data_IF_428162817602
#
_entry.id   IF_428162817602
#
_cell.length_a   1.000
_cell.length_b   1.000
_cell.length_c   1.000
_cell.angle_alpha   90.00
_cell.angle_beta   90.00
_cell.angle_gamma   90.00
#
_symmetry.space_group_name_H-M   'P 1'
#
loop_
_entity.id
_entity.type
_entity.pdbx_description
1 polymer ?
#
# COMPACT_ATOMS: atom_id res chain seq x y z
N UNK A 1 -16.83 4.31 9.26
CA UNK A 1 -16.06 3.31 9.66
C UNK A 1 -14.76 3.57 9.98
N UNK A 2 -14.24 2.65 10.41
CA UNK A 2 -12.88 2.81 10.90
C UNK A 2 -12.63 1.29 11.52
N UNK A 3 -10.97 1.31 10.88
CA UNK A 3 -10.55 0.06 11.06
C UNK A 3 -9.02 0.40 11.66
N UNK A 4 -8.73 -0.04 12.72
CA UNK A 4 -7.70 -0.35 13.13
C UNK A 4 -6.68 -0.60 11.99
N UNK A 5 -5.23 0.23 11.60
CA UNK A 5 -3.96 -0.49 11.22
C UNK A 5 -3.07 -0.42 11.63
N UNK A 6 -2.68 -1.81 11.81
CA UNK A 6 -1.57 -2.50 12.50
C UNK A 6 -0.11 -2.50 11.61
N UNK A 7 1.09 -1.79 12.26
CA UNK A 7 2.34 -2.44 11.53
C UNK A 7 3.14 -3.39 11.98
N UNK A 8 3.36 -4.71 11.14
CA UNK A 8 3.82 -5.58 12.30
C UNK A 8 5.62 -5.75 11.50
N UNK A 9 6.26 -5.28 12.69
CA UNK A 9 7.42 -4.79 13.05
C UNK A 9 8.36 -4.72 11.38
N UNK A 10 8.00 -4.56 10.60
CA UNK A 10 8.55 -3.98 9.09
C UNK A 10 7.91 -2.62 8.96
N UNK A 11 8.75 -1.47 8.66
CA UNK A 11 8.21 -0.59 8.70
C UNK A 11 7.81 0.04 7.58
N UNK A 12 7.53 -0.82 6.90
CA UNK A 12 7.57 -0.67 5.13
C UNK A 12 6.15 -1.36 4.91
N UNK A 13 5.34 -1.95 5.97
CA UNK A 13 4.46 -3.06 6.32
C UNK A 13 2.37 -2.29 7.06
N UNK A 14 1.70 -2.29 5.88
CA UNK A 14 0.28 -1.67 6.61
C UNK A 14 -0.62 -2.28 6.56
N UNK A 15 -1.11 -2.63 7.32
CA UNK A 15 -2.61 -3.55 6.76
C UNK A 15 -3.54 -2.95 8.10
N UNK A 16 -4.73 -3.29 7.56
CA UNK A 16 -6.17 -3.55 8.10
C UNK A 16 -6.83 -4.66 8.79
N UNK A 17 -6.41 -5.22 10.35
CA UNK A 17 -7.44 -5.92 10.50
C UNK A 17 -9.13 -6.13 10.12
N UNK A 18 -8.94 -7.00 9.31
CA UNK A 18 -10.76 -7.51 8.89
C UNK A 18 -11.03 -8.75 9.46
N UNK A 19 -11.91 -9.16 10.15
CA UNK A 19 -13.22 -10.16 10.19
C UNK A 19 -13.80 -10.28 9.16
N UNK A 20 -13.87 -11.53 8.77
CA UNK A 20 -14.17 -12.18 7.31
C UNK A 20 -15.17 -13.41 7.99
N UNK A 21 -16.48 -13.65 6.83
CA UNK A 21 -16.89 -14.79 7.36
C UNK A 21 -17.75 -14.81 8.76
N UNK A 22 -18.90 -15.32 8.32
CA UNK A 22 -20.10 -15.78 9.27
C UNK A 22 -19.67 -17.05 10.07
N UNK A 23 -19.20 -17.53 10.79
CA UNK A 23 -18.87 -19.17 11.39
C UNK A 23 -20.04 -19.86 12.57
N UNK A 24 -19.88 -20.48 12.90
CA UNK A 24 -20.72 -21.18 14.45
C UNK A 24 -20.41 -20.50 15.69
N UNK A 25 -21.16 -20.22 16.33
CA UNK A 25 -20.80 -19.53 17.81
C UNK A 25 -20.14 -20.31 18.79
N UNK A 26 -18.60 -20.55 19.51
CA UNK A 26 -17.79 -21.20 19.77
C UNK A 26 -17.41 -20.26 20.99
N UNK A 27 -18.02 -20.44 22.25
CA UNK A 27 -18.32 -19.88 23.40
C UNK A 27 -16.51 -18.99 23.36
N UNK A 28 -16.99 -17.38 24.20
CA UNK A 28 -15.81 -16.75 23.69
C UNK A 28 -15.02 -16.16 23.06
N UNK A 29 -15.97 -16.45 21.07
CA UNK A 29 -15.00 -16.51 19.90
C UNK A 29 -15.99 -15.48 19.48
N UNK A 30 -15.04 -14.79 18.83
CA UNK A 30 -16.32 -14.32 17.93
C UNK A 30 -16.95 -14.94 16.68
N UNK A 31 -17.85 -14.28 15.90
CA UNK A 31 -18.50 -15.36 14.90
C UNK A 31 -17.71 -15.51 13.43
N UNK A 32 -16.74 -14.44 13.54
CA UNK A 32 -15.69 -14.06 12.59
C UNK A 32 -14.21 -14.75 12.47
N UNK A 33 -13.76 -15.01 11.62
CA UNK A 33 -11.58 -14.80 11.79
C UNK A 33 -11.49 -13.87 11.27
N UNK A 34 -10.52 -13.30 11.60
CA UNK A 34 -9.51 -11.97 11.62
C UNK A 34 -8.21 -12.04 10.80
N UNK A 35 -8.19 -11.60 10.21
CA UNK A 35 -7.14 -11.42 9.42
C UNK A 35 -6.17 -10.04 8.97
N UNK A 36 -5.03 -10.17 8.52
CA UNK A 36 -4.36 -8.67 7.93
C UNK A 36 -4.39 -8.62 6.57
N UNK A 37 -5.12 -7.89 5.87
CA UNK A 37 -5.25 -7.22 4.57
C UNK A 37 -4.28 -6.32 4.39
N UNK A 38 -3.10 -6.05 3.44
CA UNK A 38 -2.25 -4.63 3.00
C UNK A 38 -3.14 -3.94 2.54
N UNK A 39 -3.50 -2.91 2.86
CA UNK A 39 -3.79 -1.58 2.17
C UNK A 39 -3.23 -1.61 0.54
N UNK A 40 -4.02 -1.86 -0.56
CA UNK A 40 -3.50 -1.53 -1.39
C UNK A 40 -4.26 -0.16 -2.39
N UNK A 41 -3.93 0.72 -2.80
CA UNK A 41 -4.39 1.53 -3.61
C UNK A 41 -3.91 1.92 -5.16
N UNK A 42 -3.54 1.03 -5.21
CA UNK A 42 -3.05 0.53 -6.91
C UNK A 42 -4.01 -0.30 -7.77
N UNK A 43 -4.50 -1.44 -7.35
CA UNK A 43 -5.71 -2.34 -7.38
C UNK A 43 -7.08 -2.17 -6.56
N UNK A 44 -8.19 -2.30 -7.55
CA UNK A 44 -9.57 -2.33 -7.16
C UNK A 44 -9.80 -3.80 -6.27
N UNK A 45 -9.48 -4.87 -6.76
CA UNK A 45 -9.90 -5.86 -6.18
C UNK A 45 -9.38 -6.29 -4.77
N UNK A 46 -10.57 -6.28 -4.06
CA UNK A 46 -10.20 -7.27 -2.46
C UNK A 46 -9.95 -8.65 -2.86
N UNK A 47 -8.71 -9.35 -1.91
CA UNK A 47 -8.69 -10.68 -2.12
C UNK A 47 -7.83 -11.47 -0.97
N UNK A 48 -8.53 -12.81 -0.57
CA UNK A 48 -7.65 -13.43 0.62
C UNK A 48 -7.72 -14.61 -0.05
N UNK A 49 -6.50 -15.30 0.56
CA UNK A 49 -6.38 -16.71 0.43
C UNK A 49 -7.45 -18.09 1.17
N UNK A 50 -8.15 -18.52 -0.25
CA UNK A 50 -8.72 -19.33 0.42
C UNK A 50 -8.67 -20.96 0.47
N UNK A 51 -8.91 -21.85 1.19
CA UNK A 51 -8.70 -23.09 1.38
C UNK A 51 -8.44 -23.87 0.26
N UNK A 52 -8.88 -22.85 -1.02
CA UNK A 52 -9.08 -24.03 -2.25
C UNK A 52 -7.13 -24.13 -2.82
N UNK A 53 -6.68 -23.45 -2.08
CA UNK A 53 -5.19 -23.02 -2.83
C UNK A 53 -4.54 -24.25 -2.24
N UNK A 54 -4.74 -25.08 -1.15
CA UNK A 54 -4.03 -26.55 -1.20
C UNK A 54 -4.74 -27.27 -1.57
N UNK A 55 -5.71 -27.39 -3.01
CA UNK A 55 -6.04 -28.30 -3.82
C UNK A 55 -5.03 -28.11 -4.22
N UNK A 56 -4.27 -29.93 -5.15
CA UNK A 56 -3.56 -30.33 -6.21
C UNK A 56 -3.43 -29.45 -7.19
N UNK A 57 -2.24 -28.95 -7.49
CA UNK A 57 -1.95 -27.93 -8.89
C UNK A 57 -2.19 -26.39 -8.68
N UNK A 58 -2.54 -26.27 -7.20
CA UNK A 58 -2.57 -24.38 -6.52
C UNK A 58 -1.88 -24.26 -5.61
N UNK A 59 -1.34 -23.36 -5.82
CA UNK A 59 -0.66 -22.62 -4.94
C UNK A 59 -0.63 -21.61 -3.59
N UNK A 60 -0.84 -21.74 -2.59
CA UNK A 60 -0.77 -20.82 -1.60
C UNK A 60 0.61 -20.07 -0.95
N UNK A 61 0.70 -18.93 -1.11
CA UNK A 61 1.91 -18.24 -0.50
C UNK A 61 1.97 -18.36 1.23
N UNK A 62 3.07 -18.53 1.62
CA UNK A 62 3.69 -18.65 2.60
C UNK A 62 2.56 -17.07 3.62
N UNK A 63 2.08 -17.67 4.61
CA UNK A 63 1.59 -16.75 5.53
C UNK A 63 1.68 -17.41 6.53
N UNK A 64 1.15 -16.86 7.90
CA UNK A 64 1.44 -17.17 9.36
C UNK A 64 -0.12 -17.55 9.86
N UNK A 65 -1.10 -17.63 9.24
CA UNK A 65 -2.34 -18.20 9.88
C UNK A 65 -2.57 -18.79 8.68
N UNK A 66 -3.59 -20.02 8.83
CA UNK A 66 -4.11 -20.48 7.65
C UNK A 66 -4.89 -20.01 7.13
N UNK A 67 -5.39 -20.87 5.66
CA UNK A 67 -5.80 -20.25 4.70
C UNK A 67 -7.20 -20.00 4.95
N UNK A 68 -8.21 -19.29 4.53
CA UNK A 68 -9.75 -18.75 4.75
C UNK A 68 -10.57 -20.12 4.46
N UNK A 69 -10.93 -20.97 5.61
CA UNK A 69 -12.22 -21.70 5.48
C UNK A 69 -13.39 -21.52 4.71
N UNK A 70 -13.48 -20.82 3.68
CA UNK A 70 -14.93 -20.31 3.01
C UNK A 70 -15.34 -21.81 2.82
N UNK A 71 -15.36 -22.82 2.37
CA UNK A 71 -16.85 -23.58 3.06
C UNK A 71 -17.37 -23.65 4.11
N UNK A 72 -16.73 -23.48 5.25
CA UNK A 72 -17.74 -23.12 6.92
C UNK A 72 -18.27 -21.90 7.09
N UNK A 73 -18.25 -20.89 6.05
CA UNK A 73 -18.69 -19.93 6.34
C UNK A 73 -20.08 -19.77 5.78
N UNK A 74 -21.29 -19.35 7.00
CA UNK A 74 -22.35 -19.61 6.70
C UNK A 74 -22.97 -18.42 5.29
N UNK A 75 -22.00 -17.17 5.02
CA UNK A 75 -22.16 -16.18 4.26
C UNK A 75 -21.43 -15.96 3.21
N UNK A 76 -21.07 -16.98 2.98
CA UNK A 76 -19.77 -17.21 1.82
C UNK A 76 -20.89 -17.92 0.34
N UNK A 77 -20.99 -16.73 -0.42
CA UNK A 77 -21.67 -16.96 -1.87
C UNK A 77 -20.90 -16.63 -3.08
N UNK A 78 -20.42 -17.77 -3.61
CA UNK A 78 -20.05 -17.80 -4.92
C UNK A 78 -20.19 -16.99 -5.72
N UNK A 79 -19.81 -16.52 -7.02
CA UNK A 79 -20.35 -15.40 -7.70
C UNK A 79 -20.50 -16.68 -9.39
N UNK A 80 -21.85 -16.61 -9.82
CA UNK A 80 -21.99 -17.05 -10.93
C UNK A 80 -21.63 -16.03 -11.87
N UNK A 81 -21.07 -16.24 -13.41
CA UNK A 81 -20.77 -15.86 -14.23
C UNK A 81 -21.80 -14.56 -14.91
N UNK A 82 -22.68 -15.03 -14.69
CA UNK A 82 -23.88 -13.80 -15.16
C UNK A 82 -24.68 -13.58 -14.35
N UNK A 83 -24.44 -13.56 -13.38
CA UNK A 83 -25.07 -12.75 -11.99
C UNK A 83 -24.70 -11.90 -11.08
N UNK A 84 -23.38 -11.09 -11.28
CA UNK A 84 -23.01 -10.20 -10.93
C UNK A 84 -22.19 -9.72 -12.07
N UNK A 85 -22.62 -7.99 -11.77
CA UNK A 85 -21.87 -6.76 -12.83
C UNK A 85 -20.24 -6.70 -12.77
N UNK A 86 -19.46 -7.40 -11.28
CA UNK A 86 -18.46 -7.12 -11.34
C UNK A 86 -17.37 -8.43 -11.99
N UNK A 87 -18.41 -9.36 -13.10
CA UNK A 87 -17.60 -10.38 -13.55
C UNK A 87 -17.88 -9.68 -15.20
N UNK A 88 -16.08 -9.65 -15.03
CA UNK A 88 -15.73 -9.16 -16.35
C UNK A 88 -15.87 -10.50 -17.48
N UNK A 89 -16.30 -9.98 -18.73
CA UNK A 89 -16.73 -10.87 -19.97
C UNK A 89 -15.20 -11.74 -20.21
N UNK A 90 -15.16 -12.93 -20.37
CA UNK A 90 -14.27 -13.73 -20.61
C UNK A 90 -13.51 -14.20 -19.38
N UNK A 91 -13.99 -13.56 -18.09
CA UNK A 91 -13.48 -14.28 -16.72
C UNK A 91 -14.61 -15.51 -15.90
N UNK A 92 -14.43 -16.44 -16.55
CA UNK A 92 -15.79 -17.40 -16.42
C UNK A 92 -15.19 -18.79 -16.80
N UNK A 93 -15.06 -19.87 -15.67
CA UNK A 93 -14.90 -21.27 -15.61
C UNK A 93 -15.98 -21.78 -15.28
N UNK A 94 -16.46 -22.67 -15.58
CA UNK A 94 -17.27 -23.95 -15.36
C UNK A 94 -18.61 -23.10 -14.46
N UNK A 95 -19.02 -22.03 -14.85
CA UNK A 95 -20.17 -21.21 -14.29
C UNK A 95 -19.49 -20.53 -13.30
N UNK A 96 -18.88 -20.28 -12.72
CA UNK A 96 -18.11 -19.66 -11.80
C UNK A 96 -17.36 -18.24 -12.50
N UNK A 97 -17.73 -17.10 -11.73
CA UNK A 97 -17.06 -15.81 -12.48
C UNK A 97 -15.15 -16.02 -11.68
N UNK A 98 -14.79 -15.68 -12.54
CA UNK A 98 -12.97 -16.13 -12.22
C UNK A 98 -12.24 -14.79 -11.85
N UNK A 99 -11.33 -14.64 -11.55
CA UNK A 99 -10.56 -13.44 -11.78
C UNK A 99 -8.46 -13.55 -11.70
N UNK A 100 -8.28 -12.67 -12.03
CA UNK A 100 -7.14 -12.72 -12.25
C UNK A 100 -6.04 -10.90 -11.45
N UNK A 101 -4.89 -11.27 -10.64
CA UNK A 101 -4.94 -9.45 -10.46
C UNK A 101 -3.17 -9.98 -10.54
N UNK A 102 -2.36 -9.26 -11.46
CA UNK A 102 -1.18 -9.23 -11.80
C UNK A 102 -0.50 -8.39 -10.86
N UNK A 103 1.27 -8.06 -10.06
CA UNK A 103 1.53 -7.42 -9.47
C UNK A 103 2.98 -7.63 -10.10
N UNK A 104 3.67 -7.03 -9.17
CA UNK A 104 5.48 -6.81 -9.45
C UNK A 104 5.59 -8.12 -10.08
N UNK A 105 7.09 -8.22 -9.97
CA UNK A 105 7.87 -9.41 -11.16
C UNK A 105 7.32 -10.43 -10.95
N UNK A 106 6.30 -10.98 -11.51
CA UNK A 106 6.03 -12.44 -11.51
C UNK A 106 4.70 -13.21 -10.29
N UNK A 107 4.47 -11.85 -9.26
CA UNK A 107 3.91 -12.05 -8.80
C UNK A 107 1.99 -12.09 -9.41
N UNK A 108 1.17 -13.18 -8.50
CA UNK A 108 -0.36 -12.67 -8.88
C UNK A 108 -0.84 -13.57 -8.37
N UNK A 109 -2.12 -13.28 -8.08
CA UNK A 109 -3.26 -14.14 -7.94
C UNK A 109 -4.72 -14.41 -8.57
N UNK A 110 -5.22 -15.44 -8.28
CA UNK A 110 -6.52 -15.85 -9.18
C UNK A 110 -7.00 -16.65 -8.24
N UNK A 111 -8.19 -16.95 -8.50
CA UNK A 111 -9.29 -17.23 -8.00
C UNK A 111 -10.69 -17.37 -8.24
N UNK A 112 -11.79 -17.43 -8.01
CA UNK A 112 -13.25 -17.18 -8.33
C UNK A 112 -13.70 -15.57 -7.51
N UNK A 113 -14.53 -15.38 -7.89
CA UNK A 113 -15.41 -14.27 -7.25
C UNK A 113 -16.35 -14.67 -6.50
N UNK A 114 -16.61 -14.02 -5.16
CA UNK A 114 -17.48 -14.38 -3.99
C UNK A 114 -17.87 -13.13 -3.24
N UNK A 115 -19.38 -12.91 -3.00
CA UNK A 115 -19.74 -11.90 -1.84
C UNK A 115 -19.38 -12.77 -0.20
N UNK A 116 -18.93 -11.87 0.51
CA UNK A 116 -19.11 -12.39 2.25
C UNK A 116 -19.11 -11.33 2.96
N UNK A 117 -19.59 -11.46 4.14
CA UNK A 117 -19.25 -10.67 5.08
C UNK A 117 -18.33 -10.40 5.26
N UNK A 118 -17.60 -8.97 5.92
CA UNK A 118 -16.46 -8.39 6.36
C UNK A 118 -16.87 -7.48 7.59
N UNK A 119 -16.46 -7.95 8.24
CA UNK A 119 -16.87 -7.08 9.77
C UNK A 119 -15.17 -6.30 10.20
N UNK A 120 -15.10 -4.66 10.97
CA UNK A 120 -14.39 -4.08 10.80
C UNK A 120 -15.07 -3.65 12.61
N UNK A 121 -13.47 -3.97 13.14
CA UNK A 121 -13.22 -3.08 15.02
C UNK A 121 -13.57 -1.63 14.57
N UNK A 122 -13.97 -0.95 15.38
CA UNK A 122 -14.21 0.31 15.71
C UNK A 122 -14.02 0.54 16.87
N UNK A 123 -12.91 1.92 16.95
CA UNK A 123 -12.84 2.57 18.00
C UNK A 123 -13.91 2.69 19.35
N UNK A 124 -14.82 2.92 18.80
CA UNK A 124 -15.82 2.85 19.75
C UNK A 124 -16.22 1.17 20.47
N UNK A 125 -15.19 0.72 20.15
CA UNK A 125 -15.14 -1.21 20.78
C UNK A 125 -16.75 -1.56 20.33
N UNK A 126 -17.21 -1.40 19.23
CA UNK A 126 -18.57 -1.84 18.05
C UNK A 126 -17.76 -2.55 16.85
N UNK A 127 -18.25 -3.95 16.65
CA UNK A 127 -18.10 -4.27 15.21
C UNK A 127 -19.04 -3.66 14.64
N UNK A 128 -18.40 -3.27 13.36
CA UNK A 128 -19.00 -2.87 12.03
C UNK A 128 -19.11 -3.96 10.72
N UNK A 129 -20.28 -5.18 10.72
CA UNK A 129 -20.55 -6.19 9.47
C UNK A 129 -20.87 -5.46 8.83
N UNK A 130 -20.21 -5.92 6.88
CA UNK A 130 -20.62 -4.78 6.07
C UNK A 130 -20.81 -6.48 5.08
N UNK A 131 -21.85 -6.62 4.81
CA UNK A 131 -22.47 -7.77 4.02
C UNK A 131 -22.47 -7.38 2.61
N UNK A 132 -22.35 -8.72 1.99
CA UNK A 132 -22.50 -8.81 0.52
C UNK A 132 -21.43 -8.18 -0.55
N UNK A 133 -19.97 -7.86 0.53
CA UNK A 133 -18.80 -7.20 0.01
C UNK A 133 -18.39 -8.45 -0.94
N UNK A 134 -18.23 -8.03 -2.36
CA UNK A 134 -17.28 -9.04 -3.56
C UNK A 134 -15.98 -8.56 -3.43
N UNK A 135 -15.25 -9.96 -3.57
CA UNK A 135 -14.11 -10.07 -3.50
C UNK A 135 -13.32 -11.24 -4.14
N UNK A 136 -12.17 -11.53 -4.10
CA UNK A 136 -11.55 -12.09 -4.51
C UNK A 136 -11.22 -13.77 -3.44
N UNK A 137 -11.96 -14.91 -3.89
CA UNK A 137 -11.48 -16.33 -2.96
C UNK A 137 -9.98 -16.60 -3.58
N UNK A 138 -8.99 -16.30 -3.60
CA UNK A 138 -7.41 -16.92 -4.48
C UNK A 138 -7.54 -18.53 -3.46
N UNK A 139 -7.21 -18.89 -5.23
CA UNK A 139 -7.59 -20.53 -5.30
C UNK A 139 -5.82 -20.47 -5.65
N UNK A 140 -4.89 -19.69 -6.53
CA UNK A 140 -3.74 -19.79 -6.62
C UNK A 140 -2.81 -18.55 -6.69
N UNK A 141 -1.85 -18.19 -5.62
CA UNK A 141 -0.95 -16.94 -5.40
C UNK A 141 -0.14 -17.53 -5.31
N UNK A 142 1.09 -17.08 -6.24
CA UNK A 142 2.69 -17.27 -6.45
C UNK A 142 3.66 -15.95 -6.35
N UNK A 143 4.58 -16.18 -5.73
CA UNK A 143 5.47 -14.96 -5.69
C UNK A 143 5.32 -13.86 -4.65
N UNK A 144 4.32 -13.90 -3.68
CA UNK A 144 3.67 -13.36 -2.96
C UNK A 144 4.56 -12.87 -1.87
N UNK A 145 5.22 -11.87 -1.46
CA UNK A 145 6.40 -11.80 -0.46
C UNK A 145 6.18 -9.84 -0.23
N UNK A 146 5.21 -9.89 1.31
CA UNK A 146 4.83 -8.69 1.76
C UNK A 146 5.86 -8.05 3.25
N UNK A 147 6.90 -9.45 3.52
CA UNK A 147 7.78 -8.80 4.30
C UNK A 147 9.34 -9.15 3.95
N UNK A 148 10.09 -8.82 4.30
CA UNK A 148 11.86 -8.58 4.05
C UNK A 148 12.16 -9.23 5.12
N UNK A 149 12.03 -8.20 6.30
CA UNK A 149 12.57 -8.66 7.94
C UNK A 149 12.06 -9.79 8.57
N UNK A 150 10.98 -10.64 8.18
CA UNK A 150 10.53 -12.00 9.25
C UNK A 150 10.16 -12.90 8.13
N UNK A 151 10.31 -14.20 9.20
CA UNK A 151 10.20 -15.32 8.63
C UNK A 151 9.09 -15.81 8.01
N UNK A 152 8.14 -15.23 8.67
CA UNK A 152 6.43 -15.58 8.56
C UNK A 152 5.77 -14.47 8.09
N UNK A 153 5.20 -14.10 6.69
CA UNK A 153 4.30 -12.90 6.26
C UNK A 153 2.86 -12.44 6.75
N UNK A 154 2.61 -11.68 7.65
CA UNK A 154 1.43 -11.18 8.33
C UNK A 154 0.49 -10.91 7.66
N UNK A 155 0.50 -11.00 6.12
CA UNK A 155 -0.62 -10.43 5.36
C UNK A 155 -1.51 -12.03 4.71
N UNK A 156 -2.58 -11.81 4.63
CA UNK A 156 -3.53 -13.06 4.56
C UNK A 156 -4.23 -12.43 3.07
N UNK A 157 -4.12 -11.51 2.50
CA UNK A 157 -4.24 -10.82 1.18
C UNK A 157 -4.54 -9.56 1.50
N UNK A 158 -5.28 -8.86 0.39
CA UNK A 158 -5.04 -6.89 -0.18
C UNK A 158 -7.09 -6.62 -0.02
N UNK A 159 -6.64 -5.40 0.77
CA UNK A 159 -7.48 -4.68 0.86
C UNK A 159 -7.58 -3.89 -0.58
N UNK A 160 -8.57 -4.10 -1.27
CA UNK A 160 -8.35 -3.02 -2.86
C UNK A 160 -9.15 -1.95 -2.78
N UNK A 161 -8.27 -0.87 -2.36
CA UNK A 161 -8.50 0.70 -2.11
C UNK A 161 -8.51 1.42 -3.77
N UNK A 162 -7.83 0.81 -4.77
CA UNK A 162 -7.79 1.34 -6.12
C UNK A 162 -8.97 2.23 -6.39
N UNK A 163 -8.78 2.94 -7.91
CA UNK A 163 -10.21 2.63 -8.40
C UNK A 163 -10.32 2.27 -9.15
N UNK A 164 -12.27 2.06 -9.12
CA UNK A 164 -12.64 1.46 -9.90
C UNK A 164 -13.90 0.76 -8.76
N UNK A 165 -14.96 0.74 -10.04
CA UNK A 165 -16.11 0.28 -8.92
C UNK A 165 -16.22 -1.63 -7.92
N UNK A 166 -15.04 -2.37 -8.70
CA UNK A 166 -15.12 -3.25 -7.69
C UNK A 166 -13.97 -3.18 -6.27
N UNK A 167 -13.27 -1.58 -6.33
CA UNK A 167 -13.02 -1.19 -4.67
C UNK A 167 -14.05 -1.55 -3.88
N UNK A 168 -13.35 -1.77 -2.25
CA UNK A 168 -13.63 -1.88 -1.19
C UNK A 168 -14.38 -0.49 -0.90
N UNK A 169 -13.73 0.52 -1.37
CA UNK A 169 -14.51 2.33 -1.41
C UNK A 169 -15.61 2.47 -2.05
N UNK A 170 -15.43 1.85 -3.61
CA UNK A 170 -16.61 1.58 -3.78
C UNK A 170 -17.95 1.18 -3.69
N UNK A 171 -17.61 -0.39 -2.88
CA UNK A 171 -19.00 -1.20 -2.57
C UNK A 171 -19.41 -0.59 -1.15
N UNK A 172 -18.46 0.22 -0.81
CA UNK A 172 -19.36 0.98 0.82
C UNK A 172 -20.65 2.00 0.58
N UNK A 173 -20.34 2.18 -0.91
CA UNK A 173 -21.26 3.00 -1.30
C UNK A 173 -22.13 4.45 -0.62
N UNK A 174 -23.20 4.90 -0.16
CA UNK A 174 -23.04 5.75 0.78
C UNK A 174 -22.80 5.96 1.92
N UNK A 175 -21.79 5.17 2.71
CA UNK A 175 -21.37 4.84 3.87
C UNK A 175 -19.97 5.78 3.76
N UNK A 176 -18.92 5.56 2.66
CA UNK A 176 -18.05 6.32 2.34
C UNK A 176 -17.73 7.50 1.48
N UNK A 177 -18.85 7.74 0.64
CA UNK A 177 -19.46 9.01 0.08
C UNK A 177 -18.22 8.56 -1.17
N UNK A 178 -17.23 8.08 -0.87
CA UNK A 178 -16.50 7.85 -2.24
C UNK A 178 -15.45 8.66 -1.40
N UNK A 179 -15.12 8.88 -0.13
CA UNK A 179 -13.88 9.39 0.36
C UNK A 179 -13.01 8.05 1.50
N UNK A 180 -11.89 8.06 1.33
CA UNK A 180 -11.35 7.36 2.72
C UNK A 180 -10.25 8.44 2.81
N UNK A 181 -9.49 8.10 4.24
CA UNK A 181 -8.45 8.65 4.91
C UNK A 181 -7.28 7.52 5.99
N UNK A 182 -6.01 7.48 5.34
CA UNK A 182 -5.17 6.97 6.70
C UNK A 182 -3.94 8.16 7.05
N UNK A 183 -3.24 7.72 8.04
CA UNK A 183 -2.15 8.29 8.43
C UNK A 183 -1.23 7.16 8.71
N UNK A 184 0.02 6.99 7.85
CA UNK A 184 0.83 6.32 8.13
C UNK A 184 2.11 6.36 9.39
N UNK A 185 2.38 5.48 10.58
CA UNK A 185 3.04 5.89 11.52
C UNK A 185 4.28 5.61 11.09
N UNK A 186 5.61 6.16 11.80
CA UNK A 186 6.64 5.64 11.57
C UNK A 186 7.18 4.42 12.96
N UNK A 187 6.74 4.39 13.78
CA UNK A 187 7.06 3.46 14.67
C UNK A 187 5.62 2.27 14.80
N UNK A 188 5.82 1.17 15.04
CA UNK A 188 5.17 -0.02 14.97
C UNK A 188 4.43 -0.64 16.35
N UNK A 189 4.51 0.72 17.28
CA UNK A 189 3.90 0.26 18.82
C UNK A 189 2.54 0.64 19.01
N UNK A 190 1.72 0.69 18.17
CA UNK A 190 0.19 1.37 18.70
C UNK A 190 -0.38 1.70 17.17
N UNK A 191 -1.89 1.23 16.80
CA UNK A 191 -2.20 0.90 15.75
C UNK A 191 -2.56 2.70 15.36
N UNK A 192 -2.89 2.70 13.87
CA UNK A 192 -3.40 3.97 13.29
C UNK A 192 -4.93 3.37 12.97
N UNK A 193 -5.24 4.01 11.76
CA UNK A 193 -6.65 4.35 11.35
C UNK A 193 -7.04 4.57 9.73
N UNK A 194 -7.89 3.57 9.67
CA UNK A 194 -8.50 3.69 8.09
C UNK A 194 -9.95 4.19 8.52
N UNK A 195 -10.17 5.71 7.88
CA UNK A 195 -11.43 6.42 7.86
C UNK A 195 -11.98 6.39 6.72
N UNK A 196 -13.62 6.10 6.90
CA UNK A 196 -14.47 6.97 5.51
C UNK A 196 -15.69 7.58 6.16
N UNK A 197 -15.79 8.16 4.41
CA UNK A 197 -16.41 9.04 4.66
C UNK A 197 -16.78 10.29 5.96
N UNK A 198 -17.71 10.47 6.45
CA UNK A 198 -18.23 10.76 7.58
C UNK A 198 -17.50 11.07 8.60
N UNK A 199 -16.68 9.90 9.00
CA UNK A 199 -15.53 9.73 10.04
C UNK A 199 -13.97 10.34 9.69
N UNK A 200 -14.13 10.68 8.64
CA UNK A 200 -12.54 11.14 8.53
C UNK A 200 -12.79 12.72 9.14
N UNK A 201 -11.48 12.78 10.04
CA UNK A 201 -11.27 14.30 10.52
C UNK A 201 -10.88 14.86 9.64
N UNK A 202 -11.29 16.23 10.00
CA UNK A 202 -11.05 17.42 9.18
C UNK A 202 -9.37 17.79 10.17
N UNK A 203 -7.92 17.78 8.93
CA UNK A 203 -7.35 18.42 9.50
C UNK A 203 -6.98 19.63 8.53
N UNK A 204 -6.21 20.88 9.67
CA UNK A 204 -6.48 21.84 8.90
C UNK A 204 -4.52 22.03 8.21
N UNK A 205 -4.44 22.71 6.93
CA UNK A 205 -3.03 22.97 6.84
C UNK A 205 -3.11 21.71 5.36
N UNK A 206 -4.06 20.96 4.69
CA UNK A 206 -3.44 19.97 3.79
C UNK A 206 -3.68 20.88 2.78
N UNK A 207 -2.44 20.18 1.34
CA UNK A 207 -2.45 20.52 0.72
C UNK A 207 -3.29 19.99 -0.63
N UNK A 208 -3.41 20.22 -1.64
CA UNK A 208 -4.33 19.37 -2.94
C UNK A 208 -3.65 19.13 -4.23
N UNK A 209 -3.89 18.03 -5.00
CA UNK A 209 -3.50 17.86 -6.03
C UNK A 209 -4.93 17.12 -6.67
N UNK A 210 -4.68 17.34 -7.90
CA UNK A 210 -6.01 16.29 -9.04
C UNK A 210 -5.28 14.86 -8.85
N UNK A 211 -6.56 13.92 -8.63
CA UNK A 211 -6.09 12.75 -9.39
C UNK A 211 -6.45 12.39 -10.92
N UNK A 212 -6.16 11.73 -10.97
CA UNK A 212 -6.19 11.36 -12.79
C UNK A 212 -6.48 9.89 -12.85
N UNK A 213 -6.66 9.69 -14.23
CA UNK A 213 -7.11 8.21 -14.12
C UNK A 213 -6.40 8.01 -15.74
N UNK A 214 -5.82 7.08 -15.48
CA UNK A 214 -4.84 6.57 -16.53
C UNK A 214 -5.14 4.95 -17.08
N UNK A 215 -5.96 4.51 -17.96
CA UNK A 215 -6.74 2.61 -18.17
C UNK A 215 -5.70 2.51 -18.50
N UNK A 216 -5.60 1.27 -18.45
CA UNK A 216 -6.83 0.42 -17.91
C UNK A 216 -6.58 0.66 -15.74
N UNK A 217 -5.69 1.09 -15.39
CA UNK A 217 -4.92 1.41 -14.32
C UNK A 217 -5.82 2.03 -13.35
N UNK A 218 -5.77 1.13 -11.96
CA UNK A 218 -6.36 1.00 -10.90
C UNK A 218 -5.95 2.10 -9.80
N UNK A 219 -5.01 2.66 -10.55
CA UNK A 219 -4.04 3.31 -8.97
C UNK A 219 -4.29 4.83 -9.21
N UNK A 220 -4.29 5.48 -8.34
CA UNK A 220 -4.64 7.07 -8.23
C UNK A 220 -3.32 7.62 -8.87
N UNK A 221 -3.23 8.10 -9.98
CA UNK A 221 -1.88 8.67 -10.78
C UNK A 221 -2.48 10.50 -10.16
N UNK A 222 -1.09 10.91 -9.98
CA UNK A 222 -0.59 12.04 -9.72
C UNK A 222 0.03 13.10 -10.65
N UNK A 223 -0.40 14.48 -11.04
CA UNK A 223 0.77 14.95 -11.87
C UNK A 223 2.19 15.43 -11.04
N UNK A 224 3.20 14.64 -11.39
CA UNK A 224 4.45 14.62 -10.88
C UNK A 224 5.43 15.40 -11.69
N UNK A 225 5.46 16.63 -11.46
CA UNK A 225 6.17 17.69 -12.16
C UNK A 225 7.58 17.72 -12.10
N UNK A 226 8.06 17.35 -10.53
CA UNK A 226 9.97 17.37 -10.37
C UNK A 226 10.21 16.65 -9.34
N UNK A 227 11.26 16.29 -9.00
CA UNK A 227 11.95 16.49 -7.45
C UNK A 227 13.05 16.93 -7.13
N UNK A 228 12.79 17.53 -6.00
CA UNK A 228 14.14 18.38 -5.00
C UNK A 228 14.76 17.84 -4.28
N UNK A 229 15.81 18.42 -3.88
CA UNK A 229 17.05 17.20 -2.96
C UNK A 229 16.88 18.83 -2.29
N UNK A 230 16.90 19.30 -1.15
CA UNK A 230 17.27 20.25 0.18
C UNK A 230 16.30 22.05 -0.83
N UNK A 231 15.65 21.14 -1.22
CA UNK A 231 14.90 22.81 -2.34
C UNK A 231 15.01 22.87 -3.45
N UNK A 232 16.80 22.43 -3.91
CA UNK A 232 17.16 22.49 -5.08
C UNK A 232 16.77 21.22 -6.18
N UNK A 233 15.82 21.96 -7.21
CA UNK A 233 15.04 21.02 -8.29
C UNK A 233 16.26 20.23 -8.70
N UNK A 234 16.48 19.04 -8.73
CA UNK A 234 17.13 18.03 -10.27
C UNK A 234 16.40 18.36 -11.43
N UNK A 235 17.38 18.26 -12.37
CA UNK A 235 17.39 18.26 -13.88
C UNK A 235 16.27 17.07 -14.07
N UNK A 236 15.27 16.81 -14.01
CA UNK A 236 14.35 15.41 -14.63
C UNK A 236 13.48 16.54 -15.73
N UNK A 237 13.30 15.69 -16.81
CA UNK A 237 12.67 15.95 -17.71
C UNK A 237 11.00 15.71 -17.74
N UNK A 238 10.15 16.70 -18.01
CA UNK A 238 8.93 16.44 -18.06
C UNK A 238 8.29 14.94 -18.90
N UNK A 239 9.55 14.69 -19.96
CA UNK A 239 8.85 13.54 -20.74
C UNK A 239 9.79 11.90 -19.62
N UNK A 240 10.10 12.61 -18.71
CA UNK A 240 10.58 11.37 -18.13
C UNK A 240 9.60 11.41 -16.94
N UNK A 241 8.65 11.59 -16.51
CA UNK A 241 7.64 12.08 -15.69
C UNK A 241 6.27 11.71 -16.24
N UNK A 242 6.31 12.47 -17.38
CA UNK A 242 4.82 11.70 -18.20
C UNK A 242 4.09 10.79 -18.31
N UNK A 243 3.42 10.43 -18.36
CA UNK A 243 1.89 8.82 -18.95
C UNK A 243 2.32 8.57 -20.09
N UNK A 244 2.91 7.51 -20.53
CA UNK A 244 3.09 6.97 -22.09
C UNK A 244 1.68 6.49 -21.98
N UNK A 245 1.64 6.65 -24.15
CA UNK A 245 0.32 5.67 -24.48
C UNK A 245 -0.42 4.78 -23.83
N UNK A 246 0.49 4.16 -23.33
CA UNK A 246 0.02 2.63 -22.86
C UNK A 246 -0.23 2.42 -21.87
N UNK A 247 -0.18 3.36 -20.91
CA UNK A 247 -0.64 3.60 -19.29
C UNK A 247 0.39 3.21 -18.51
N UNK A 248 2.22 2.81 -19.34
CA UNK A 248 3.14 2.80 -18.30
C UNK A 248 3.77 4.62 -18.36
N UNK A 249 4.93 4.64 -17.20
CA UNK A 249 5.42 5.48 -16.70
C UNK A 249 3.96 6.55 -15.85
N UNK A 250 4.10 7.63 -15.94
CA UNK A 250 3.65 8.74 -14.91
C UNK A 250 4.12 8.46 -13.64
N UNK A 251 3.36 9.11 -12.42
CA UNK A 251 3.61 8.98 -10.89
C UNK A 251 2.19 9.02 -10.56
N UNK A 252 1.91 7.50 -9.38
CA UNK A 252 0.91 6.88 -8.63
C UNK A 252 1.37 6.87 -7.63
N UNK A 253 -0.19 7.63 -6.33
CA UNK A 253 0.36 7.15 -4.84
C UNK A 253 -0.29 5.74 -4.25
N UNK A 254 0.82 5.09 -3.68
CA UNK A 254 0.26 3.34 -3.37
C UNK A 254 0.75 3.13 -1.86
N UNK A 255 -0.33 2.97 -1.41
CA UNK A 255 -0.14 2.51 -0.10
C UNK A 255 0.65 0.44 0.10
N UNK A 256 -0.30 0.23 -1.29
CA UNK A 256 0.26 -1.35 -1.58
C UNK A 256 1.76 -1.98 -1.78
N UNK A 257 2.39 -0.72 -2.10
CA UNK A 257 3.70 -0.57 -2.58
C UNK A 257 4.66 -0.24 -1.56
N UNK A 258 5.33 -1.30 -0.81
CA UNK A 258 5.80 -1.01 0.73
C UNK A 258 7.21 0.58 0.70
N UNK A 259 7.79 0.60 -0.57
CA UNK A 259 8.62 1.84 -0.87
C UNK A 259 8.54 2.28 -2.41
N UNK A 260 8.89 3.64 -2.32
CA UNK A 260 8.78 4.41 -3.44
C UNK A 260 9.55 3.84 -4.52
N UNK A 261 9.21 3.78 -6.17
CA UNK A 261 9.60 3.28 -6.87
C UNK A 261 9.74 4.23 -8.03
N UNK A 262 10.75 4.51 -8.40
CA UNK A 262 11.16 5.61 -9.49
C UNK A 262 11.90 4.81 -10.72
N UNK A 263 11.16 5.47 -11.73
CA UNK A 263 11.59 5.24 -13.09
C UNK A 263 12.83 5.24 -13.43
N UNK A 264 13.74 4.29 -13.61
CA UNK A 264 15.49 4.57 -14.06
C UNK A 264 16.10 5.93 -14.17
N UNK A 265 15.57 6.88 -15.08
CA UNK A 265 16.12 8.18 -15.45
C UNK A 265 16.14 8.67 -14.33
N UNK A 266 14.73 8.98 -13.47
CA UNK A 266 14.95 9.76 -12.39
C UNK A 266 15.20 9.44 -10.58
N UNK A 267 15.18 8.37 -11.04
CA UNK A 267 15.86 7.35 -10.17
C UNK A 267 17.63 7.61 -9.69
N UNK A 268 18.51 7.56 -10.49
CA UNK A 268 19.49 7.75 -10.97
C UNK A 268 20.04 9.23 -10.88
N UNK A 269 19.32 10.10 -11.61
CA UNK A 269 19.50 11.72 -10.81
C UNK A 269 19.34 11.90 -9.18
N UNK A 270 18.03 11.65 -8.23
CA UNK A 270 17.82 11.55 -7.53
C UNK A 270 19.27 10.63 -6.36
N UNK A 271 19.40 9.33 -7.11
CA UNK A 271 20.26 8.51 -6.35
C UNK A 271 21.90 9.46 -6.22
N UNK A 272 22.35 10.38 -7.90
CA UNK A 272 23.55 11.09 -7.54
C UNK A 272 23.52 12.39 -6.88
N UNK A 273 22.49 12.76 -6.67
CA UNK A 273 22.51 13.95 -6.16
C UNK A 273 21.97 14.13 -4.28
N UNK A 274 21.70 12.74 -3.95
CA UNK A 274 21.86 12.06 -2.75
C UNK A 274 23.26 11.85 -2.00
N UNK A 275 24.01 11.34 -3.19
CA UNK A 275 25.08 10.57 -3.05
C UNK A 275 26.33 11.79 -3.01
N UNK A 276 26.11 13.01 -4.00
CA UNK A 276 27.35 13.87 -3.79
C UNK A 276 26.92 14.87 -2.53
N UNK A 277 25.48 15.17 -2.24
CA UNK A 277 25.45 15.72 -0.59
C UNK A 277 25.86 14.77 0.57
N UNK A 278 26.02 13.47 0.57
CA UNK A 278 25.78 12.85 1.75
C UNK A 278 27.52 12.73 1.40
N UNK A 279 28.32 12.86 0.56
CA UNK A 279 30.20 12.53 0.04
C UNK A 279 30.54 13.65 0.91
N UNK A 280 30.22 14.55 1.01
CA UNK A 280 30.49 16.13 1.78
C UNK A 280 30.73 15.72 3.46
N UNK A 281 29.68 15.18 3.67
CA UNK A 281 29.84 14.99 5.47
C UNK A 281 30.84 14.20 6.24
N UNK A 282 31.74 14.46 6.47
CA UNK A 282 32.69 13.97 7.03
C UNK A 282 32.38 13.03 7.99
N UNK A 283 31.63 13.48 9.12
CA UNK A 283 30.44 12.33 10.23
C UNK A 283 29.96 11.01 9.11
N UNK A 284 29.81 10.84 8.13
CA UNK A 284 29.51 9.53 7.19
C UNK A 284 30.88 8.77 6.48
N UNK A 285 30.91 7.77 6.16
CA UNK A 285 31.39 6.76 5.85
C UNK A 285 30.64 5.99 4.76
N UNK A 286 30.58 6.12 3.22
CA UNK A 286 29.76 4.94 2.65
C UNK A 286 29.75 3.69 2.79
N UNK A 287 29.32 2.83 3.15
CA UNK A 287 28.62 1.45 3.28
C UNK A 287 28.29 0.25 2.15
N UNK A 288 28.81 -0.30 2.12
CA UNK A 288 28.60 -1.27 0.60
C UNK A 288 27.97 -2.52 1.48
N UNK A 289 27.16 -2.65 1.21
CA UNK A 289 26.00 -3.69 1.62
C UNK A 289 26.30 -5.27 0.53
N UNK A 290 25.80 -4.81 -0.78
CA UNK A 290 26.07 -6.17 -1.76
C UNK A 290 26.97 -5.58 -2.71
N UNK A 291 27.50 -6.15 -3.32
CA UNK A 291 28.31 -6.15 -4.72
C UNK A 291 28.52 -5.54 -5.55
N UNK A 292 27.10 -5.11 -6.30
CA UNK A 292 26.02 -4.26 -7.03
C UNK A 292 26.02 -2.70 -7.03
N UNK A 293 26.88 -2.47 -5.57
CA UNK A 293 27.13 -0.54 -6.03
C UNK A 293 26.08 0.61 -6.15
N UNK A 294 24.58 -0.65 -5.94
CA UNK A 294 23.53 0.06 -6.31
C UNK A 294 22.93 0.88 -4.79
N UNK A 295 23.36 0.39 -3.93
CA UNK A 295 22.73 0.95 -2.45
C UNK A 295 23.50 1.98 -2.43
N UNK A 296 22.40 2.95 -1.75
CA UNK A 296 23.03 4.30 -1.21
C UNK A 296 23.36 4.31 0.27
N UNK A 297 24.21 3.36 0.75
CA UNK A 297 23.93 3.75 2.19
C UNK A 297 25.26 4.48 2.69
N UNK A 298 24.96 4.55 4.24
CA UNK A 298 26.47 5.05 4.70
C UNK A 298 26.28 4.91 6.50
N UNK A 299 27.30 4.26 6.84
CA UNK A 299 27.96 4.38 8.45
C UNK A 299 27.78 5.48 8.92
N UNK A 300 27.24 5.94 10.56
CA UNK A 300 27.36 6.81 10.79
C UNK A 300 28.93 6.79 11.53
N UNK A 301 29.33 7.89 11.50
CA UNK A 301 30.92 7.46 12.60
C UNK A 301 30.57 8.47 13.84
N UNK A 302 29.64 9.63 13.86
CA UNK A 302 29.43 10.16 15.13
C UNK A 302 28.13 10.57 14.63
N UNK A 303 27.49 11.35 16.11
CA UNK A 303 26.10 11.79 16.63
C UNK A 303 25.91 13.01 15.25
N UNK A 304 26.55 13.96 14.75
CA UNK A 304 27.00 14.39 13.97
C UNK A 304 26.55 14.11 12.39
N UNK A 305 27.04 13.10 12.36
CA UNK A 305 26.52 12.28 10.94
C UNK A 305 25.08 12.26 10.40
N UNK A 306 23.95 12.49 11.72
CA UNK A 306 22.54 12.77 10.91
C UNK A 306 22.14 14.23 11.17
N UNK A 307 23.17 14.76 11.21
CA UNK A 307 22.94 16.60 11.46
C UNK A 307 22.47 16.98 9.65
N UNK A 308 21.78 17.92 9.25
CA UNK A 308 21.79 17.96 8.27
C UNK A 308 21.48 17.21 6.76
N UNK A 309 20.75 15.84 7.36
CA UNK A 309 20.05 14.67 5.50
C UNK A 309 19.21 15.23 5.57
N UNK A 310 19.25 15.07 3.82
CA UNK A 310 18.44 15.45 3.42
C UNK A 310 17.28 15.77 3.07
N UNK A 311 16.39 16.70 2.76
CA UNK A 311 14.28 16.18 2.49
C UNK A 311 14.38 16.40 0.85
N UNK A 312 14.18 14.88 0.27
CA UNK A 312 13.40 14.81 -1.03
C UNK A 312 11.99 15.36 -0.93
N UNK A 313 11.78 16.50 -2.07
CA UNK A 313 10.32 16.63 -2.07
C UNK A 313 9.70 16.32 -3.42
N UNK A 314 8.75 15.91 -3.57
CA UNK A 314 8.25 15.07 -5.02
C UNK A 314 7.07 16.57 -4.79
N UNK A 315 7.21 17.39 -6.43
CA UNK A 315 6.53 18.74 -6.60
C UNK A 315 5.20 18.37 -7.44
N UNK A 316 4.10 18.02 -7.03
CA UNK A 316 3.46 17.68 -7.28
C UNK A 316 2.31 18.92 -8.16
N UNK A 317 1.12 18.76 -9.14
CA UNK A 317 0.32 19.65 -9.75
C UNK A 317 -0.07 20.24 -8.22
N UNK A 318 0.27 21.73 -8.11
CA UNK A 318 -0.60 22.55 -6.93
C UNK A 318 0.04 21.75 -5.70
N UNK A 319 0.80 21.54 -5.31
CA UNK A 319 1.07 20.53 -4.32
C UNK A 319 2.58 20.38 -3.92
N UNK A 320 3.28 20.00 -2.47
CA UNK A 320 4.37 19.64 -2.52
C UNK A 320 4.82 18.45 -1.15
N UNK A 321 4.73 17.59 -1.92
CA UNK A 321 4.63 16.10 -0.78
C UNK A 321 6.51 16.08 -0.68
N UNK A 322 6.37 16.74 0.86
CA UNK A 322 7.66 16.89 1.64
C UNK A 322 8.22 15.19 2.16
N UNK A 323 9.31 14.70 1.99
CA UNK A 323 9.91 13.61 2.29
C UNK A 323 10.78 13.69 3.39
N UNK A 324 10.54 13.47 5.23
CA UNK A 324 11.98 14.15 5.58
C UNK A 324 12.93 12.75 5.55
N UNK A 325 13.86 13.00 6.59
CA UNK A 325 14.76 11.97 6.43
C UNK A 325 14.87 10.57 6.92
N UNK A 326 13.87 10.69 8.10
CA UNK A 326 13.35 9.45 8.39
C UNK A 326 12.67 8.54 7.68
N UNK A 327 11.90 8.95 6.27
CA UNK A 327 11.09 8.50 5.34
C UNK A 327 11.92 8.70 3.93
N UNK A 328 12.99 9.38 3.90
CA UNK A 328 13.88 9.00 2.89
C UNK A 328 15.14 7.81 3.43
N UNK A 329 15.21 7.88 4.40
CA UNK A 329 16.25 6.69 4.18
C UNK A 329 16.00 5.33 5.64
N UNK A 330 16.07 4.26 5.16
CA UNK A 330 15.95 2.91 6.26
C UNK A 330 17.33 3.13 7.42
N UNK A 331 16.57 3.71 8.53
CA UNK A 331 18.01 3.38 9.87
C UNK A 331 17.91 2.15 10.30
N UNK A 332 19.07 1.51 10.40
CA UNK A 332 19.11 -0.02 11.13
C UNK A 332 20.81 -0.02 11.76
N UNK A 333 20.77 -0.86 12.64
CA UNK A 333 22.17 -1.33 13.05
C UNK A 333 22.10 -2.24 12.32
N UNK A 334 23.52 -2.72 11.72
CA UNK A 334 24.34 -3.60 11.19
C UNK A 334 25.74 -3.74 11.40
N UNK A 335 25.65 -5.27 11.97
CA UNK A 335 27.65 -5.57 12.10
C UNK A 335 28.32 -4.67 13.56
N UNK A 336 26.68 -4.18 14.63
CA UNK A 336 27.38 -3.51 15.70
C UNK A 336 27.43 -2.14 15.24
N UNK A 337 27.08 -1.32 13.88
CA UNK A 337 27.23 -0.05 13.10
C UNK A 337 26.04 0.59 12.43
N UNK A 338 25.76 1.48 13.26
CA UNK A 338 24.75 2.74 12.94
C UNK A 338 24.82 3.29 11.49
N UNK A 339 24.19 2.02 10.48
CA UNK A 339 23.88 2.92 9.19
C UNK A 339 22.61 2.72 8.73
N UNK A 340 22.56 3.64 7.71
CA UNK A 340 21.34 4.49 6.77
C UNK A 340 21.25 3.63 5.33
N UNK A 341 19.94 3.63 4.73
CA UNK A 341 20.28 3.26 3.15
C UNK A 341 19.26 4.23 2.64
N UNK A 342 19.31 4.67 1.50
CA UNK A 342 18.10 5.06 0.64
C UNK A 342 17.01 4.39 0.65
N UNK A 343 15.91 4.53 1.41
CA UNK A 343 14.53 3.54 1.42
C UNK A 343 13.91 4.07 -0.20
N UNK A 344 14.44 4.26 -1.43
CA UNK A 344 13.69 4.21 -2.73
C UNK A 344 14.41 3.25 -3.54
N UNK A 345 13.51 2.57 -4.98
CA UNK A 345 14.27 1.99 -5.55
C UNK A 345 13.89 2.27 -7.37
N UNK A 346 14.65 1.65 -8.00
CA UNK A 346 14.55 2.00 -9.56
C UNK A 346 13.47 1.04 -10.21
N UNK A 347 12.56 1.32 -10.96
CA UNK A 347 11.92 0.53 -11.48
C UNK A 347 11.92 1.09 -13.16
N UNK A 348 11.88 -0.05 -14.34
CA UNK A 348 11.97 -0.13 -15.51
C UNK A 348 10.84 1.02 -16.07
N UNK A 349 9.63 0.30 -15.52
CA UNK A 349 8.26 0.82 -16.13
C UNK A 349 7.81 2.15 -15.55
N UNK A 350 7.41 2.25 -14.03
CA UNK A 350 6.56 3.40 -13.54
C UNK A 350 7.51 3.64 -11.84
N UNK A 351 6.59 5.30 -12.19
CA UNK A 351 7.08 5.89 -10.57
C UNK A 351 6.10 5.60 -10.13
N UNK A 352 5.67 5.65 -8.68
CA UNK A 352 4.98 5.00 -7.27
C UNK A 352 5.88 5.44 -6.30
N UNK A 353 4.85 6.60 -5.74
CA UNK A 353 5.38 6.93 -4.09
C UNK A 353 4.48 5.95 -2.67
N UNK A 354 5.25 5.06 -3.08
CA UNK A 354 5.14 3.85 -1.96
C UNK A 354 4.75 4.18 -0.68
N UNK A 355 4.58 3.56 0.93
CA UNK A 355 3.69 4.09 1.65
C UNK A 355 5.03 4.60 2.87
N UNK A 356 6.34 3.74 2.88
CA UNK A 356 7.13 4.18 3.46
C UNK A 356 7.20 6.01 3.35
N UNK A 357 7.92 6.86 2.41
CA UNK A 357 7.19 7.81 2.29
C UNK A 357 6.35 8.69 2.19
N UNK A 358 4.80 7.84 2.55
CA UNK A 358 3.88 8.25 3.00
C UNK A 358 3.52 8.57 4.56
N UNK A 359 5.06 8.25 5.37
CA UNK A 359 4.65 8.30 6.56
C UNK A 359 4.97 9.76 7.36
N UNK A 360 3.56 9.87 8.53
CA UNK A 360 3.73 11.07 9.20
C UNK A 360 3.06 11.67 8.26
N UNK A 361 2.41 11.51 7.31
CA UNK A 361 1.15 12.47 7.00
C UNK A 361 0.02 11.55 6.56
N UNK A 362 -1.01 12.67 6.62
CA UNK A 362 -2.30 12.31 5.88
C UNK A 362 -3.06 12.27 4.92
N UNK A 363 -3.04 11.41 3.99
CA UNK A 363 -3.56 11.20 2.58
C UNK A 363 -5.12 10.95 2.97
N UNK A 364 -6.20 11.95 2.12
CA UNK A 364 -7.45 11.73 2.13
C UNK A 364 -7.88 11.89 0.49
N UNK A 365 -8.47 10.53 0.03
CA UNK A 365 -8.68 10.46 -1.30
C UNK A 365 -10.11 10.93 -1.58
N UNK A 366 -10.62 11.65 -2.13
CA UNK A 366 -11.84 12.07 -2.75
C UNK A 366 -12.33 11.60 -4.05
N UNK A 367 -12.46 10.27 -4.13
CA UNK A 367 -12.83 10.25 -5.68
C UNK A 367 -13.98 10.38 -6.67
N UNK A 368 -15.45 10.77 -5.74
CA UNK A 368 -15.85 11.51 -6.49
C UNK A 368 -15.68 13.23 -7.22
N UNK A 369 -14.85 13.85 -5.99
CA UNK A 369 -14.30 15.55 -6.66
C UNK A 369 -12.71 15.11 -7.09
N UNK A 370 -12.24 13.67 -7.44
CA UNK A 370 -11.08 13.79 -8.23
C UNK A 370 -9.73 14.54 -7.20
N UNK A 371 -10.03 14.70 -6.09
CA UNK A 371 -8.69 15.36 -5.23
C UNK A 371 -8.00 14.42 -4.53
N UNK A 372 -7.11 14.44 -4.56
CA UNK A 372 -6.37 13.92 -3.25
C UNK A 372 -5.95 15.09 -2.29
N UNK A 373 -6.11 15.10 -0.94
CA UNK A 373 -5.68 15.86 -0.14
C UNK A 373 -4.47 15.16 0.63
N UNK A 374 -3.58 15.93 1.16
CA UNK A 374 -2.17 15.17 1.98
C UNK A 374 -1.27 16.26 2.81
N UNK A 375 -0.81 15.98 3.98
CA UNK A 375 -0.23 17.27 4.67
C UNK A 375 0.38 16.11 6.05
N UNK A 376 0.99 17.22 6.69
CA UNK A 376 1.85 16.30 7.85
C UNK A 376 0.82 16.35 8.70
N UNK A 377 0.48 15.18 9.69
CA UNK A 377 0.40 14.68 10.72
C UNK A 377 0.67 13.88 11.49
N UNK A 378 0.11 14.08 13.07
CA UNK A 378 0.64 13.32 13.96
C UNK A 378 -0.10 12.24 13.70
N UNK A 379 0.14 11.00 13.47
CA UNK A 379 -0.70 10.03 13.54
C UNK A 379 -0.75 9.50 14.59
N UNK A 380 -0.41 9.32 15.59
CA UNK A 380 -0.22 8.67 17.11
C UNK A 380 -1.48 9.47 17.93
N UNK A 381 -1.85 10.74 17.46
CA UNK A 381 -2.63 11.67 18.34
C UNK A 381 -4.51 11.41 17.30
N UNK A 382 -4.29 10.45 16.56
CA UNK A 382 -5.50 10.15 16.22
C UNK A 382 -6.02 8.73 16.57
N UNK A 383 -5.87 8.19 17.43
CA UNK A 383 -6.84 7.64 18.24
C UNK A 383 -8.06 7.38 18.47
#
# INVERSE_FOLDING_TARGET
MISPLTSYGDPFLFFAQVGVGSFQEKSGHPRFKTYNFQIDTGNELSWIQCEGCQNKGNMCFPHKDPPYLNSQSRSYKPISCNQHSFCEPGQCKEGMCTYNVTYGPGSYTSGNLASETFTFYSSHGKHAALEDITFGCSTDSRNMKYAFLFDKNPVSGVLGMGWGPRSFLAQLGSISHGKFSYCIKANNTQNTYLRFGKHIVKSNNLQTTRIMQVKPSAAYHVNLLGISVNGVKLNITKTDLAVRKDGSRGCSIDAGTLATLLVKPVFDTLHAALADHLSRNQNLKRWIIHKLHKDLCYEQLSGAGRENLPVVTFHLENADLKVKPEAVFLFREFEGKNVFCLSMLSDDSKTIIGAYQQMKQKFVYDTKARVLSFGPEDCEKNG
#
